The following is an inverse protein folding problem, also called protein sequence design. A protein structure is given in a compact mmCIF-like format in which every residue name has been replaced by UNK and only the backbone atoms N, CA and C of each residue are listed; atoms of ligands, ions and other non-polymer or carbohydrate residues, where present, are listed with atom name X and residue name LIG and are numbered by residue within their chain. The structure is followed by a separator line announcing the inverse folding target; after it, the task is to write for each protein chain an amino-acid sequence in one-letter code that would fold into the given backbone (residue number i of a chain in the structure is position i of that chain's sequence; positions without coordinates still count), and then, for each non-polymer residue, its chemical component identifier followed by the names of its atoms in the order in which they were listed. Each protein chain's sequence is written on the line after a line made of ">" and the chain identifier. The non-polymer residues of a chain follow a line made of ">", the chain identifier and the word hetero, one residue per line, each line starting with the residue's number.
data_IF_339664034482
#
_entry.id   IF_339664034482
#
_cell.length_a   1.000
_cell.length_b   1.000
_cell.length_c   1.000
_cell.angle_alpha   90.00
_cell.angle_beta   90.00
_cell.angle_gamma   90.00
#
_symmetry.space_group_name_H-M   'P 1'
#
loop_
_entity.id
_entity.type
_entity.pdbx_description
1 polymer ?
#
# COMPACT_ATOMS: atom_id res chain seq x y z
N UNK A 1 14.25 -18.82 13.67
CA UNK A 1 15.51 -18.15 12.97
C UNK A 1 14.12 -17.93 11.97
N UNK A 2 14.30 -16.26 11.27
CA UNK A 2 13.29 -15.91 10.52
C UNK A 2 14.26 -16.15 9.41
N UNK A 3 13.78 -16.52 8.02
CA UNK A 3 14.32 -16.76 6.77
C UNK A 3 14.97 -15.16 6.63
N UNK A 4 15.95 -15.40 6.03
CA UNK A 4 16.87 -14.20 5.47
C UNK A 4 15.98 -13.92 3.68
N UNK A 5 15.69 -12.59 3.99
CA UNK A 5 14.37 -12.79 2.98
C UNK A 5 14.66 -10.96 2.38
N UNK A 6 15.08 -10.90 1.00
CA UNK A 6 16.04 -10.00 0.45
C UNK A 6 15.24 -8.95 0.32
N UNK A 7 13.61 -9.97 -0.49
CA UNK A 7 12.74 -8.98 -1.38
C UNK A 7 11.66 -9.82 -0.66
N UNK A 8 10.41 -8.63 -0.79
CA UNK A 8 8.90 -9.23 -0.49
C UNK A 8 8.10 -10.15 -1.22
N UNK A 9 7.78 -11.11 -0.45
CA UNK A 9 7.18 -12.27 -1.38
C UNK A 9 6.23 -11.70 -2.35
N UNK A 10 6.12 -11.42 -4.16
CA UNK A 10 4.97 -11.37 -4.94
C UNK A 10 3.89 -12.55 -4.79
N UNK A 11 3.08 -12.11 -4.75
CA UNK A 11 1.02 -12.29 -4.56
C UNK A 11 0.57 -12.11 -5.33
N UNK A 12 -0.17 -12.79 -6.69
CA UNK A 12 -1.77 -11.92 -7.16
C UNK A 12 -2.76 -12.55 -6.10
N UNK A 13 -3.29 -11.48 -5.66
CA UNK A 13 -4.61 -10.58 -4.75
C UNK A 13 -6.30 -11.01 -5.18
N UNK A 14 -6.62 -11.94 -5.43
CA UNK A 14 -7.87 -12.05 -6.43
C UNK A 14 -8.81 -10.46 -5.53
N UNK A 15 -9.20 -9.89 -7.02
CA UNK A 15 -9.84 -8.55 -7.07
C UNK A 15 -11.11 -9.18 -8.11
N UNK A 16 -11.63 -10.08 -8.33
CA UNK A 16 -12.33 -10.76 -9.13
C UNK A 16 -13.10 -11.73 -8.33
N UNK A 17 -13.90 -12.05 -8.64
CA UNK A 17 -15.21 -13.19 -8.09
C UNK A 17 -15.04 -14.47 -9.41
N UNK A 18 -15.56 -15.47 -8.74
CA UNK A 18 -15.74 -16.74 -9.59
C UNK A 18 -16.75 -16.25 -11.11
N UNK A 19 -17.75 -15.17 -10.69
CA UNK A 19 -18.59 -14.76 -11.79
C UNK A 19 -17.94 -13.62 -12.67
N UNK A 20 -16.89 -13.00 -12.48
CA UNK A 20 -16.41 -11.90 -13.30
C UNK A 20 -17.00 -10.59 -12.43
N UNK A 21 -17.27 -10.90 -10.93
CA UNK A 21 -18.14 -9.52 -10.53
C UNK A 21 -16.52 -8.78 -9.78
N UNK A 22 -16.49 -7.43 -9.85
CA UNK A 22 -15.62 -6.96 -8.83
C UNK A 22 -15.40 -7.04 -7.71
N UNK A 23 -14.67 -7.95 -6.41
CA UNK A 23 -14.62 -7.67 -5.22
C UNK A 23 -14.44 -6.87 -4.25
N UNK A 24 -15.59 -6.18 -3.75
CA UNK A 24 -16.09 -5.10 -2.89
C UNK A 24 -16.12 -4.75 -1.55
N UNK A 25 -16.02 -6.08 -0.69
CA UNK A 25 -16.43 -6.46 0.42
C UNK A 25 -15.40 -6.07 1.27
N UNK A 26 -13.97 -5.08 0.62
CA UNK A 26 -13.08 -4.72 1.38
C UNK A 26 -12.89 -3.19 0.79
N UNK A 27 -12.42 -1.98 1.70
CA UNK A 27 -11.55 -1.13 1.30
C UNK A 27 -10.83 -0.66 0.25
N UNK A 28 -9.56 -1.83 -0.19
CA UNK A 28 -8.62 -1.76 -1.21
C UNK A 28 -9.44 -2.36 -2.45
N UNK A 29 -10.37 -3.10 -2.03
CA UNK A 29 -11.41 -3.98 -3.21
C UNK A 29 -11.84 -2.70 -4.01
N UNK A 30 -12.86 -1.84 -3.36
CA UNK A 30 -13.73 -0.82 -3.78
C UNK A 30 -13.06 0.13 -4.46
N UNK A 31 -11.48 0.44 -4.10
CA UNK A 31 -10.32 0.99 -4.95
C UNK A 31 -10.14 0.65 -5.92
N UNK A 32 -9.48 -0.14 -5.78
CA UNK A 32 -8.99 -1.40 -7.10
C UNK A 32 -10.21 -1.53 -8.21
N UNK A 33 -11.67 -1.29 -7.94
CA UNK A 33 -12.43 -1.42 -8.93
C UNK A 33 -12.55 -0.06 -9.16
N UNK A 34 -12.56 0.68 -8.95
CA UNK A 34 -12.93 2.51 -9.01
C UNK A 34 -11.48 2.41 -9.75
N UNK A 35 -10.33 1.92 -9.89
CA UNK A 35 -8.82 2.29 -10.68
C UNK A 35 -8.99 1.17 -11.86
N UNK A 36 -9.15 0.18 -11.89
CA UNK A 36 -9.39 -0.72 -13.05
C UNK A 36 -10.90 -0.45 -13.99
N UNK A 37 -11.45 0.34 -13.91
CA UNK A 37 -12.65 0.27 -14.27
C UNK A 37 -12.44 2.04 -15.92
N UNK A 38 -11.40 2.46 -14.76
CA UNK A 38 -11.09 3.60 -15.98
C UNK A 38 -10.42 3.21 -17.12
N UNK A 39 -10.02 2.05 -17.06
CA UNK A 39 -8.89 1.76 -18.61
C UNK A 39 -7.91 1.47 -18.13
N UNK A 40 -7.19 0.64 -19.09
CA UNK A 40 -5.62 0.31 -18.60
C UNK A 40 -4.81 1.11 -18.54
N UNK A 41 -5.30 2.54 -20.04
CA UNK A 41 -4.97 3.77 -19.97
C UNK A 41 -5.76 4.84 -19.78
N UNK A 42 -6.10 5.27 -18.70
CA UNK A 42 -7.27 6.55 -18.32
C UNK A 42 -7.28 7.47 -19.59
N UNK A 43 -7.82 7.78 -20.70
CA UNK A 43 -8.23 9.15 -20.96
C UNK A 43 -8.60 10.28 -20.55
N UNK A 44 -8.23 11.33 -20.16
CA UNK A 44 -8.04 12.30 -19.29
C UNK A 44 -8.26 13.50 -20.22
N UNK A 45 -8.11 13.52 -21.49
CA UNK A 45 -8.53 14.89 -22.02
C UNK A 45 -10.01 15.81 -21.85
N UNK A 46 -10.71 14.98 -21.34
CA UNK A 46 -12.24 15.57 -21.20
C UNK A 46 -12.42 15.46 -19.46
N UNK A 47 -11.33 15.03 -18.90
CA UNK A 47 -11.06 15.25 -17.27
C UNK A 47 -11.22 16.68 -16.66
N UNK A 48 -12.62 16.58 -15.90
CA UNK A 48 -12.76 18.00 -15.29
C UNK A 48 -12.19 17.72 -13.72
N UNK A 49 -11.68 18.67 -13.42
CA UNK A 49 -10.65 18.98 -12.22
C UNK A 49 -10.84 19.99 -11.43
N UNK A 50 -11.29 20.03 -10.16
CA UNK A 50 -11.67 20.61 -9.28
C UNK A 50 -10.84 21.65 -8.14
N UNK A 51 -11.28 22.52 -7.46
CA UNK A 51 -10.08 22.67 -6.37
C UNK A 51 -9.48 21.55 -5.41
N UNK A 52 -10.30 21.10 -5.11
CA UNK A 52 -9.93 20.14 -4.28
C UNK A 52 -8.38 18.87 -4.89
N UNK A 53 -8.47 19.09 -6.01
CA UNK A 53 -7.50 18.34 -6.84
C UNK A 53 -6.04 19.10 -7.29
N UNK A 54 -5.96 20.41 -6.63
CA UNK A 54 -4.56 20.76 -6.38
C UNK A 54 -3.40 19.91 -6.59
N UNK A 55 -3.27 18.85 -5.57
CA UNK A 55 -2.53 18.03 -5.41
C UNK A 55 -2.22 17.41 -6.72
N UNK A 56 -3.10 16.71 -7.21
CA UNK A 56 -3.35 16.31 -8.50
C UNK A 56 -2.75 16.81 -9.46
N UNK A 57 -3.09 17.98 -9.70
CA UNK A 57 -2.46 19.09 -10.86
C UNK A 57 -0.88 19.03 -10.69
N UNK A 58 -0.37 19.23 -9.04
CA UNK A 58 0.70 19.75 -9.07
C UNK A 58 1.82 18.77 -9.15
N UNK A 59 1.04 16.83 -9.20
CA UNK A 59 1.67 16.01 -9.37
C UNK A 59 2.17 15.72 -10.81
N UNK A 60 1.29 15.53 -11.75
CA UNK A 60 1.18 15.78 -13.02
C UNK A 60 2.00 16.78 -13.63
N UNK A 61 2.07 18.17 -13.50
CA UNK A 61 2.85 18.80 -13.87
C UNK A 61 4.38 18.30 -12.98
N UNK A 62 4.76 17.58 -12.23
CA UNK A 62 5.79 17.65 -11.68
C UNK A 62 6.26 16.31 -12.84
N UNK A 63 5.65 15.36 -13.09
CA UNK A 63 5.59 14.31 -13.34
C UNK A 63 6.32 14.44 -15.01
N UNK A 64 5.35 15.72 -16.09
CA UNK A 64 6.19 16.05 -17.04
C UNK A 64 7.34 16.51 -17.02
N UNK A 65 7.57 17.47 -16.30
CA UNK A 65 8.83 18.28 -15.62
C UNK A 65 9.77 16.66 -16.23
N UNK A 66 9.81 16.03 -15.03
CA UNK A 66 10.70 14.85 -15.11
C UNK A 66 11.07 14.04 -16.62
N UNK A 67 9.76 13.46 -16.93
CA UNK A 67 9.99 13.16 -18.06
C UNK A 67 10.65 13.58 -19.17
N UNK A 68 10.59 15.44 -19.15
CA UNK A 68 11.60 16.37 -20.04
C UNK A 68 12.80 16.63 -19.47
N UNK A 69 13.21 16.12 -18.31
CA UNK A 69 14.24 16.24 -17.93
C UNK A 69 15.32 14.62 -18.26
N UNK A 70 14.66 13.63 -18.61
CA UNK A 70 14.70 12.26 -18.37
C UNK A 70 15.08 12.46 -20.49
N UNK A 71 14.33 12.92 -21.17
CA UNK A 71 14.34 13.04 -22.37
C UNK A 71 15.48 14.01 -23.38
N UNK A 72 15.86 14.99 -22.14
CA UNK A 72 16.69 15.89 -22.38
C UNK A 72 18.45 15.19 -21.71
N UNK A 73 18.44 14.31 -21.26
CA UNK A 73 19.24 13.22 -21.00
C UNK A 73 20.05 13.92 -19.22
N UNK A 74 19.03 14.10 -18.73
CA UNK A 74 19.17 14.80 -17.21
C UNK A 74 18.35 13.89 -16.16
N UNK A 75 19.15 14.30 -15.15
CA UNK A 75 18.03 13.13 -14.22
C UNK A 75 16.76 13.93 -13.64
N UNK A 76 15.81 12.86 -13.60
CA UNK A 76 14.59 13.20 -12.84
C UNK A 76 14.74 13.68 -11.17
N UNK A 77 13.84 14.18 -10.58
CA UNK A 77 13.50 13.69 -9.13
C UNK A 77 13.82 12.43 -8.59
N UNK A 78 14.35 12.33 -7.46
CA UNK A 78 14.79 10.96 -6.85
C UNK A 78 15.70 10.14 -7.26
N UNK A 79 16.58 10.79 -8.36
CA UNK A 79 17.79 10.01 -8.89
C UNK A 79 18.82 9.96 -7.75
N UNK A 80 19.07 9.14 -6.86
CA UNK A 80 20.05 8.91 -6.21
C UNK A 80 21.26 8.08 -6.79
N UNK A 81 22.68 9.00 -7.21
CA UNK A 81 24.07 8.03 -7.36
C UNK A 81 24.81 7.64 -6.29
N UNK A 82 24.66 8.45 -5.30
CA UNK A 82 25.88 8.30 -4.05
C UNK A 82 25.04 8.04 -2.91
N UNK A 83 25.81 7.64 -1.83
CA UNK A 83 25.20 7.67 -0.19
C UNK A 83 25.15 9.47 0.11
N UNK A 84 23.73 9.74 0.42
CA UNK A 84 23.26 10.96 0.77
C UNK A 84 22.68 10.88 2.58
N UNK A 85 22.50 12.46 3.04
CA UNK A 85 21.89 12.27 3.98
C UNK A 85 20.17 11.74 4.12
N UNK A 86 20.39 10.89 4.97
CA UNK A 86 18.88 10.21 5.67
C UNK A 86 17.91 11.54 6.33
N UNK A 87 16.93 12.06 5.55
CA UNK A 87 16.14 12.74 6.28
C UNK A 87 14.79 11.79 6.96
N UNK A 88 14.46 11.59 8.24
CA UNK A 88 13.80 11.06 8.80
C UNK A 88 12.29 12.00 8.53
N UNK A 89 11.65 11.64 7.42
CA UNK A 89 10.41 12.01 8.02
C UNK A 89 9.62 11.47 8.92
N UNK A 90 8.76 12.34 10.10
CA UNK A 90 8.10 11.80 10.80
C UNK A 90 6.68 10.76 10.51
N UNK A 91 6.77 9.57 10.60
CA UNK A 91 6.11 8.61 10.17
C UNK A 91 5.03 8.76 11.68
N UNK A 92 3.31 8.40 10.99
CA UNK A 92 2.46 8.73 11.85
C UNK A 92 2.42 7.70 12.68
N UNK A 93 3.06 7.97 14.43
CA UNK A 93 3.39 6.84 14.80
C UNK A 93 2.28 5.83 15.95
N UNK A 94 1.02 7.11 15.41
CA UNK A 94 -0.86 6.33 15.91
C UNK A 94 -1.39 6.17 14.93
N UNK A 95 -0.93 5.94 14.18
CA UNK A 95 -2.48 6.32 12.92
C UNK A 95 -3.70 5.36 13.25
N UNK A 96 -3.44 4.32 14.22
CA UNK A 96 -4.74 3.71 14.44
C UNK A 96 -4.69 3.16 15.87
N UNK A 97 -4.15 3.63 16.71
CA UNK A 97 -4.20 3.50 18.35
C UNK A 97 -4.38 2.19 18.32
N UNK A 98 -4.62 1.18 17.68
CA UNK A 98 -5.15 -0.41 18.43
C UNK A 98 -4.09 -1.85 18.26
N UNK A 99 -2.71 -1.15 18.73
CA UNK A 99 -1.92 -2.56 18.88
C UNK A 99 -2.19 -3.48 17.71
N UNK A 100 -1.65 -4.95 18.49
CA UNK A 100 -1.96 -6.27 17.19
C UNK A 100 -3.22 -6.37 17.16
N UNK A 101 -4.24 -6.04 17.61
CA UNK A 101 -5.65 -6.27 16.85
C UNK A 101 -5.67 -5.32 15.59
N UNK A 102 -5.33 -4.32 15.69
CA UNK A 102 -5.28 -3.62 14.08
C UNK A 102 -4.66 -4.45 13.24
N UNK A 103 -3.41 -4.79 13.20
CA UNK A 103 -2.91 -5.32 12.45
C UNK A 103 -3.03 -7.09 12.10
N UNK A 104 -4.15 -7.23 13.04
CA UNK A 104 -4.96 -8.85 12.34
C UNK A 104 -5.87 -8.53 11.50
N UNK A 105 -6.45 -7.70 11.73
CA UNK A 105 -8.10 -6.93 11.05
C UNK A 105 -7.48 -6.29 9.68
N UNK A 106 -6.14 -6.02 9.85
CA UNK A 106 -5.43 -5.10 8.71
C UNK A 106 -5.32 -6.43 7.91
N UNK A 107 -4.51 -7.47 7.60
CA UNK A 107 -3.95 -9.13 7.55
C UNK A 107 -5.53 -9.31 7.11
N UNK A 108 -6.55 -9.33 7.98
CA UNK A 108 -7.72 -10.03 7.50
C UNK A 108 -8.59 -9.54 6.28
N UNK A 109 -8.57 -7.96 6.83
CA UNK A 109 -9.65 -6.87 5.92
C UNK A 109 -8.96 -6.38 4.59
N UNK A 110 -7.83 -6.78 4.48
CA UNK A 110 -6.69 -5.91 3.12
C UNK A 110 -6.48 -7.45 2.40
N UNK A 111 -5.76 -7.29 1.41
CA UNK A 111 -5.38 -7.87 0.02
C UNK A 111 -4.02 -8.66 0.69
N UNK A 112 -3.86 -8.50 2.13
CA UNK A 112 -3.06 -9.18 2.83
C UNK A 112 -3.41 -10.41 2.94
N UNK A 113 -5.02 -10.52 3.46
CA UNK A 113 -5.54 -12.11 3.55
C UNK A 113 -4.96 -13.51 2.70
N UNK A 114 -4.73 -12.58 0.90
CA UNK A 114 -4.01 -13.69 -0.01
C UNK A 114 -2.76 -13.66 0.12
N UNK A 115 -1.67 -13.44 1.25
CA UNK A 115 -0.27 -13.10 1.09
C UNK A 115 -0.21 -14.73 1.86
N UNK A 116 1.09 -15.35 0.93
CA UNK A 116 1.29 -16.61 1.70
C UNK A 116 1.70 -16.73 2.53
N UNK A 117 1.94 -15.30 3.37
CA UNK A 117 3.11 -15.26 4.79
C UNK A 117 1.95 -14.39 5.68
N UNK A 118 0.64 -14.75 5.01
CA UNK A 118 -0.57 -14.00 5.98
C UNK A 118 -0.45 -15.10 7.83
N UNK A 119 -0.25 -15.71 7.39
CA UNK A 119 -0.57 -16.11 8.80
C UNK A 119 0.96 -16.37 9.48
N UNK A 120 1.96 -16.29 9.06
CA UNK A 120 2.95 -15.74 9.50
C UNK A 120 3.52 -14.19 10.29
N UNK A 121 3.00 -13.32 9.61
CA UNK A 121 2.59 -12.06 9.78
C UNK A 121 1.72 -11.98 10.86
N UNK A 122 0.83 -12.93 11.15
CA UNK A 122 -0.29 -12.45 12.28
C UNK A 122 0.45 -13.07 13.18
N UNK A 123 1.04 -14.16 13.84
CA UNK A 123 1.89 -14.87 14.66
C UNK A 123 3.03 -13.69 14.96
N UNK A 124 3.53 -13.31 14.21
CA UNK A 124 4.98 -11.89 14.30
C UNK A 124 4.00 -10.83 15.35
N UNK A 125 3.13 -10.41 14.96
CA UNK A 125 1.91 -9.28 15.70
C UNK A 125 1.58 -10.04 16.99
N UNK A 126 1.28 -10.91 17.24
CA UNK A 126 0.85 -11.80 18.20
C UNK A 126 1.93 -11.63 19.38
N UNK A 127 3.03 -12.46 18.89
CA UNK A 127 4.23 -12.60 19.94
C UNK A 127 4.46 -11.37 20.01
N UNK A 128 4.47 -10.21 19.21
CA UNK A 128 5.27 -9.00 19.88
C UNK A 128 4.47 -8.00 20.75
N UNK A 129 2.87 -8.43 20.31
CA UNK A 129 1.99 -7.57 21.69
C UNK A 129 2.21 -8.17 22.65
N UNK A 130 2.32 -9.57 22.65
CA UNK A 130 3.18 -10.28 23.83
C UNK A 130 4.22 -10.17 24.86
N UNK A 131 5.08 -9.73 23.90
CA UNK A 131 6.58 -9.12 24.55
C UNK A 131 6.38 -7.86 25.14
N UNK A 132 5.65 -7.19 24.52
CA UNK A 132 5.08 -5.52 25.21
C UNK A 132 4.06 -5.57 25.92
N UNK A 133 3.35 -6.23 26.77
CA UNK A 133 2.72 -6.87 27.88
C UNK A 133 1.32 -6.31 27.56
N UNK A 134 0.69 -6.31 26.10
CA UNK A 134 -0.48 -5.65 25.68
C UNK A 134 -0.85 -7.34 25.75
N UNK A 135 -3.04 -7.25 25.99
CA UNK A 135 -4.04 -7.95 25.85
C UNK A 135 -3.63 -8.23 24.69
N UNK A 136 -3.74 -10.05 24.54
CA UNK A 136 -3.57 -10.48 23.51
C UNK A 136 -5.50 -9.80 22.72
N UNK A 137 -5.83 -9.79 21.34
CA UNK A 137 -6.68 -9.65 20.68
C UNK A 137 -7.69 -10.49 20.79
N UNK A 138 -9.04 -10.35 21.29
CA UNK A 138 -10.12 -11.12 20.81
C UNK A 138 -10.60 -12.04 20.10
N UNK A 139 -10.30 -13.16 19.84
CA UNK A 139 -10.26 -13.88 18.31
C UNK A 139 -9.24 -14.94 18.46
N UNK A 140 -7.83 -14.85 19.05
CA UNK A 140 -6.88 -15.65 19.16
C UNK A 140 -7.46 -17.36 19.75
N UNK A 141 -8.62 -17.39 19.43
CA UNK A 141 -8.53 -19.18 20.07
C UNK A 141 -8.25 -20.32 19.25
N UNK A 142 -6.97 -21.01 19.19
CA UNK A 142 -6.62 -22.49 19.45
C UNK A 142 -7.16 -22.29 17.72
#
# INVERSE_FOLDING_TARGET
>A
TYPEQLYPFDYEYQWRDEKGAHIVDYIEGQDVMTWVTQGTVADRTAEHIGKSDIGVTMLRRMFRENMAAVKDGRDPLGVIREPHERIDLPCERSKFGSGAEFALQWIDRGSSRYSPQADMLKKLHIAAAQARGEVAPAGASS
#
